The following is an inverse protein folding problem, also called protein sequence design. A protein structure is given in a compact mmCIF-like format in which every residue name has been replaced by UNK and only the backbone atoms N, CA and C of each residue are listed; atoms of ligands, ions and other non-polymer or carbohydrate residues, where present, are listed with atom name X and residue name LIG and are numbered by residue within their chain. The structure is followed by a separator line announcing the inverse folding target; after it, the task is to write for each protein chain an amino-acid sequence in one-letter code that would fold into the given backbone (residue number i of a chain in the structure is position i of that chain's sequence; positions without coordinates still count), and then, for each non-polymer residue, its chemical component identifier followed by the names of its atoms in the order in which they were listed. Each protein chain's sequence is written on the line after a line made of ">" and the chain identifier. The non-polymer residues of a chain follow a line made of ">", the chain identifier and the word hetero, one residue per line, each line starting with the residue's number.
data_IF_137919507540
#
_entry.id   IF_137919507540
#
_cell.length_a   1.000
_cell.length_b   1.000
_cell.length_c   1.000
_cell.angle_alpha   90.00
_cell.angle_beta   90.00
_cell.angle_gamma   90.00
#
_symmetry.space_group_name_H-M   'P 1'
#
loop_
_entity.id
_entity.type
_entity.pdbx_description
1 polymer ?
#
# COMPACT_ATOMS: atom_id res chain seq x y z
N UNK A 1 -26.61 12.51 6.91
CA UNK A 1 -26.59 12.12 7.77
C UNK A 1 -25.30 11.23 8.19
N UNK A 2 -24.20 11.83 9.37
CA UNK A 2 -23.15 11.10 9.61
C UNK A 2 -23.75 9.79 10.62
N UNK A 3 -23.79 8.74 10.34
CA UNK A 3 -23.99 7.86 11.52
C UNK A 3 -22.39 7.81 12.16
N UNK A 4 -22.24 8.26 13.76
CA UNK A 4 -21.20 8.05 14.00
C UNK A 4 -21.46 6.22 14.51
N UNK A 5 -20.70 5.51 13.62
CA UNK A 5 -20.67 4.15 14.03
C UNK A 5 -19.58 4.04 14.93
N UNK A 6 -19.71 3.92 16.34
CA UNK A 6 -18.92 3.82 17.54
C UNK A 6 -18.48 2.49 17.17
N UNK A 7 -17.31 2.58 17.70
CA UNK A 7 -16.13 1.57 18.03
C UNK A 7 -16.68 0.40 18.63
N UNK A 8 -16.62 -0.75 18.21
CA UNK A 8 -16.75 -2.35 18.96
C UNK A 8 -16.37 -2.00 20.49
N UNK A 9 -15.12 -1.49 20.50
CA UNK A 9 -14.19 -1.63 21.38
C UNK A 9 -14.82 -0.72 22.95
N UNK A 10 -15.45 0.70 22.30
CA UNK A 10 -16.16 1.58 23.10
C UNK A 10 -17.54 0.45 23.40
N UNK A 11 -18.04 -0.02 22.21
CA UNK A 11 -19.79 -0.48 23.01
C UNK A 11 -19.22 -1.62 24.35
N UNK A 12 -18.42 -2.51 24.01
CA UNK A 12 -18.30 -3.44 25.02
C UNK A 12 -17.31 -2.99 25.99
N UNK A 13 -16.63 -1.95 26.03
CA UNK A 13 -16.14 -1.09 26.97
C UNK A 13 -17.30 -0.40 27.98
N UNK A 14 -18.36 0.32 27.57
CA UNK A 14 -19.54 0.37 28.27
C UNK A 14 -20.34 -0.35 28.65
N UNK A 15 -20.54 -1.55 28.02
CA UNK A 15 -20.94 -2.91 28.24
C UNK A 15 -20.65 -3.81 29.47
N UNK A 16 -19.75 -3.50 29.69
CA UNK A 16 -18.33 -4.17 30.81
C UNK A 16 -18.77 -3.41 31.84
N UNK A 17 -18.80 -1.95 31.70
CA UNK A 17 -19.08 -1.18 33.02
C UNK A 17 -21.00 -1.23 33.36
N UNK A 18 -21.43 -1.26 32.50
CA UNK A 18 -23.23 -1.61 32.67
C UNK A 18 -23.09 -3.11 33.60
N UNK A 19 -22.38 -3.76 33.02
CA UNK A 19 -22.55 -5.36 33.60
C UNK A 19 -21.83 -5.44 34.87
N UNK A 20 -20.60 -4.86 34.97
CA UNK A 20 -19.66 -4.53 36.00
C UNK A 20 -20.19 -3.32 37.75
N UNK A 21 -21.14 -2.83 37.27
CA UNK A 21 -21.42 -1.69 38.03
C UNK A 21 -20.11 -1.19 39.34
N UNK A 22 -20.20 0.59 39.14
CA UNK A 22 -18.51 1.41 40.19
C UNK A 22 -18.78 0.76 41.07
N UNK A 23 -18.12 -0.38 41.71
CA UNK A 23 -17.28 -1.00 42.93
C UNK A 23 -15.88 -0.51 43.48
N UNK A 24 -15.59 -0.08 44.04
CA UNK A 24 -14.08 0.07 44.18
C UNK A 24 -13.48 -1.67 44.93
N UNK A 25 -12.52 -1.23 44.32
CA UNK A 25 -11.72 -3.12 44.22
C UNK A 25 -10.93 -4.21 45.77
N UNK A 26 -11.93 -3.50 46.70
CA UNK A 26 -12.11 -4.29 47.94
C UNK A 26 -13.09 -4.45 48.65
N UNK A 27 -13.09 -5.83 47.81
CA UNK A 27 -13.55 -7.10 48.77
C UNK A 27 -14.61 -8.24 47.43
N UNK A 28 -13.95 -9.30 47.75
CA UNK A 28 -13.83 -10.89 46.93
C UNK A 28 -15.48 -10.93 47.04
N UNK A 29 -16.07 -10.90 45.75
CA UNK A 29 -17.46 -11.62 45.30
C UNK A 29 -17.95 -10.76 44.14
N UNK A 30 -16.94 -10.99 42.76
CA UNK A 30 -17.34 -10.12 41.30
C UNK A 30 -19.34 -10.62 41.31
N UNK A 31 -19.85 -9.77 41.35
CA UNK A 31 -21.59 -10.01 40.89
C UNK A 31 -21.86 -8.92 39.73
N UNK A 32 -20.66 -9.30 38.50
CA UNK A 32 -21.26 -8.86 37.20
C UNK A 32 -23.28 -9.73 36.92
N UNK A 33 -23.53 -8.40 36.35
CA UNK A 33 -25.25 -9.37 35.94
C UNK A 33 -25.48 -8.53 34.59
N UNK A 34 -25.60 -9.59 33.68
CA UNK A 34 -25.97 -9.70 32.28
C UNK A 34 -27.37 -10.24 31.75
N UNK A 35 -28.12 -8.88 31.91
CA UNK A 35 -29.87 -8.85 31.20
C UNK A 35 -30.29 -9.31 29.87
N UNK A 36 -31.61 -9.72 29.44
CA UNK A 36 -31.75 -9.72 27.98
C UNK A 36 -31.77 -8.55 27.38
N UNK A 37 -31.79 -7.41 27.94
CA UNK A 37 -31.05 -6.06 26.97
C UNK A 37 -30.03 -6.29 26.82
N UNK A 38 -29.07 -6.36 27.43
CA UNK A 38 -27.78 -6.77 27.07
C UNK A 38 -27.17 -7.64 25.99
N UNK A 39 -27.83 -9.10 26.63
CA UNK A 39 -28.09 -9.97 25.11
C UNK A 39 -28.61 -9.00 23.75
N UNK A 40 -29.44 -8.61 23.88
CA UNK A 40 -29.83 -7.86 22.71
C UNK A 40 -29.39 -7.10 21.98
N UNK A 41 -28.67 -6.02 23.02
CA UNK A 41 -28.13 -4.95 22.20
C UNK A 41 -26.34 -5.56 21.53
N UNK A 42 -25.66 -6.43 22.37
CA UNK A 42 -25.15 -7.55 21.26
C UNK A 42 -25.14 -7.97 20.36
N UNK A 43 -26.47 -8.68 20.03
CA UNK A 43 -26.77 -9.24 18.54
C UNK A 43 -26.95 -8.23 17.77
N UNK A 44 -27.41 -7.03 18.11
CA UNK A 44 -27.83 -5.83 17.27
C UNK A 44 -26.06 -4.99 16.94
N UNK A 45 -25.64 -5.17 17.42
CA UNK A 45 -23.93 -4.65 17.84
C UNK A 45 -23.23 -5.73 16.31
N UNK A 46 -23.09 -7.45 16.74
CA UNK A 46 -22.54 -8.04 16.08
C UNK A 46 -22.82 -7.95 14.74
N UNK A 47 -24.45 -8.34 14.34
CA UNK A 47 -25.08 -7.76 12.92
C UNK A 47 -24.62 -6.65 12.39
N UNK A 48 -24.52 -5.18 12.98
CA UNK A 48 -23.93 -4.14 12.84
C UNK A 48 -22.64 -4.09 11.87
N UNK A 49 -21.44 -4.74 12.55
CA UNK A 49 -20.10 -5.10 12.21
C UNK A 49 -20.26 -6.03 11.38
N UNK A 50 -21.25 -6.92 11.13
CA UNK A 50 -21.39 -7.93 10.06
C UNK A 50 -21.45 -7.22 8.57
N UNK A 51 -22.90 -6.29 8.66
CA UNK A 51 -23.38 -5.87 7.62
C UNK A 51 -22.32 -4.48 6.95
N UNK A 52 -21.54 -3.85 7.93
CA UNK A 52 -20.58 -3.06 7.94
C UNK A 52 -19.16 -3.34 7.76
N UNK A 53 -18.82 -4.73 7.49
CA UNK A 53 -17.23 -4.95 7.50
C UNK A 53 -16.63 -4.36 8.80
N UNK A 54 -16.85 -4.13 9.72
CA UNK A 54 -16.59 -3.34 11.04
C UNK A 54 -15.24 -4.29 11.14
N UNK A 55 -14.01 -4.24 11.57
CA UNK A 55 -13.34 -5.23 12.71
C UNK A 55 -13.30 -5.21 13.81
N UNK A 56 -13.40 -6.27 14.57
CA UNK A 56 -13.37 -6.42 15.90
C UNK A 56 -12.16 -6.98 16.57
N UNK A 57 -11.14 -6.76 17.36
CA UNK A 57 -9.57 -6.90 18.30
C UNK A 57 -10.22 -8.42 18.64
N UNK A 58 -9.07 -9.21 18.55
CA UNK A 58 -8.82 -10.70 19.24
C UNK A 58 -9.33 -10.31 21.34
N UNK A 59 -8.76 -8.92 21.89
CA UNK A 59 -9.27 -8.29 22.83
C UNK A 59 -11.04 -8.64 23.41
N UNK A 60 -11.68 -7.60 22.34
CA UNK A 60 -13.38 -7.10 22.03
C UNK A 60 -13.39 -8.87 21.82
N UNK A 61 -13.30 -9.69 21.14
CA UNK A 61 -13.88 -11.54 21.41
C UNK A 61 -14.14 -11.72 22.50
N UNK A 62 -12.65 -11.73 23.10
CA UNK A 62 -12.39 -12.30 24.49
C UNK A 62 -13.54 -11.86 25.50
N UNK A 63 -13.07 -10.75 25.24
CA UNK A 63 -14.52 -9.97 26.26
C UNK A 63 -16.19 -10.22 26.46
N UNK A 64 -16.34 -10.52 25.00
CA UNK A 64 -17.47 -11.00 24.41
C UNK A 64 -17.98 -12.36 25.38
N UNK A 65 -16.73 -13.15 25.08
CA UNK A 65 -16.52 -14.69 25.65
C UNK A 65 -16.94 -14.35 26.94
N UNK A 66 -16.41 -13.55 27.79
CA UNK A 66 -16.45 -13.58 28.91
C UNK A 66 -17.60 -13.17 29.61
N UNK A 67 -18.70 -12.85 28.60
CA UNK A 67 -19.67 -12.26 29.09
C UNK A 67 -20.79 -13.62 29.60
N UNK A 68 -20.27 -14.84 28.87
CA UNK A 68 -21.02 -16.29 29.09
C UNK A 68 -20.64 -16.65 30.33
N UNK A 69 -19.17 -16.45 30.23
CA UNK A 69 -18.92 -17.15 31.78
C UNK A 69 -19.76 -16.27 33.38
N UNK A 70 -20.01 -15.19 32.97
CA UNK A 70 -20.94 -14.24 33.73
C UNK A 70 -22.43 -14.31 33.84
N UNK A 71 -22.69 -14.51 32.85
CA UNK A 71 -24.38 -15.17 32.72
C UNK A 71 -24.38 -17.13 33.41
N UNK A 72 -23.48 -17.98 33.67
CA UNK A 72 -23.02 -18.94 33.83
C UNK A 72 -23.37 -18.58 35.72
N UNK A 73 -22.30 -17.87 35.77
CA UNK A 73 -21.94 -17.47 37.34
C UNK A 73 -23.58 -17.20 38.53
N UNK A 74 -24.21 -16.19 36.88
CA UNK A 74 -25.27 -15.67 37.76
C UNK A 74 -26.17 -16.37 38.98
N UNK A 75 -26.59 -17.57 38.55
CA UNK A 75 -27.62 -18.98 38.67
C UNK A 75 -28.68 -17.86 39.17
N UNK A 76 -29.70 -17.43 37.76
CA UNK A 76 -30.53 -16.76 37.82
C UNK A 76 -31.60 -17.88 37.81
N UNK A 77 -32.80 -17.60 37.94
CA UNK A 77 -33.99 -18.38 37.21
C UNK A 77 -34.49 -18.81 35.65
N UNK A 78 -33.54 -17.49 34.90
CA UNK A 78 -33.51 -17.49 33.54
C UNK A 78 -31.88 -17.63 33.10
N UNK A 79 -30.92 -18.36 33.46
CA UNK A 79 -29.71 -18.87 33.24
C UNK A 79 -29.55 -19.47 31.84
N UNK A 80 -30.69 -20.72 31.57
CA UNK A 80 -30.73 -21.43 30.43
C UNK A 80 -30.98 -20.49 29.30
N UNK A 81 -32.29 -20.11 29.38
CA UNK A 81 -32.59 -19.09 28.45
C UNK A 81 -31.80 -18.24 27.93
N UNK A 82 -30.88 -17.60 28.74
CA UNK A 82 -29.96 -15.97 28.69
C UNK A 82 -29.24 -17.06 27.57
N UNK A 83 -28.30 -18.44 28.24
CA UNK A 83 -27.19 -18.92 27.65
C UNK A 83 -28.05 -19.62 25.99
N UNK A 84 -28.81 -19.97 25.96
CA UNK A 84 -29.81 -20.28 24.43
C UNK A 84 -29.32 -19.26 23.77
N UNK A 85 -29.93 -17.86 23.85
CA UNK A 85 -29.93 -16.82 23.02
C UNK A 85 -28.54 -15.99 23.06
N UNK A 86 -27.87 -16.23 23.68
CA UNK A 86 -26.51 -15.42 23.65
C UNK A 86 -25.58 -16.58 22.77
N UNK A 87 -25.58 -17.46 23.28
CA UNK A 87 -24.90 -19.16 22.04
C UNK A 87 -25.36 -19.10 20.81
N UNK A 88 -26.33 -18.71 20.56
CA UNK A 88 -26.99 -18.61 19.31
C UNK A 88 -26.59 -17.32 18.49
N UNK A 89 -26.45 -16.16 19.70
CA UNK A 89 -26.05 -14.93 18.43
C UNK A 89 -24.21 -15.15 18.72
N UNK A 90 -23.55 -16.12 19.07
CA UNK A 90 -21.80 -16.41 18.88
C UNK A 90 -21.57 -17.02 17.89
N UNK A 91 -22.59 -18.04 17.60
CA UNK A 91 -22.46 -18.47 16.24
C UNK A 91 -22.14 -17.46 14.77
N UNK A 92 -22.82 -16.41 15.14
CA UNK A 92 -22.42 -15.25 13.93
C UNK A 92 -21.27 -14.63 14.21
N UNK A 93 -20.57 -14.71 15.58
CA UNK A 93 -19.25 -14.41 15.69
C UNK A 93 -18.21 -14.63 14.97
N UNK A 94 -18.13 -15.62 14.16
CA UNK A 94 -16.84 -16.17 13.06
C UNK A 94 -17.54 -15.08 11.80
N UNK A 95 -18.33 -14.83 11.56
CA UNK A 95 -18.48 -13.46 10.10
C UNK A 95 -18.16 -12.64 10.36
N UNK A 96 -17.95 -11.80 11.82
CA UNK A 96 -17.11 -10.12 11.58
C UNK A 96 -15.78 -10.37 11.66
N UNK A 97 -15.48 -9.47 10.57
CA UNK A 97 -13.74 -9.90 10.26
C UNK A 97 -12.96 -9.39 11.66
N UNK A 98 -11.56 -10.49 11.50
CA UNK A 98 -10.98 -10.17 12.63
C UNK A 98 -9.59 -9.09 12.26
N UNK A 99 -9.09 -8.41 13.18
CA UNK A 99 -7.75 -7.90 13.04
C UNK A 99 -6.87 -8.88 11.95
N UNK A 100 -7.17 -9.89 12.20
CA UNK A 100 -5.99 -10.81 11.46
C UNK A 100 -7.15 -10.75 9.90
N UNK A 101 -7.69 -10.28 9.76
CA UNK A 101 -8.41 -9.90 8.58
C UNK A 101 -7.85 -8.83 7.85
N UNK A 102 -7.44 -8.24 8.56
CA UNK A 102 -6.98 -6.61 7.75
C UNK A 102 -5.19 -6.90 7.81
N UNK A 103 -4.61 -7.72 8.44
CA UNK A 103 -3.35 -8.25 8.11
C UNK A 103 -3.14 -8.98 6.98
N UNK A 104 -4.10 -9.42 6.57
CA UNK A 104 -3.98 -10.11 5.56
C UNK A 104 -4.59 -9.51 4.28
N UNK A 105 -5.36 -8.89 4.29
CA UNK A 105 -5.94 -7.57 3.24
C UNK A 105 -4.63 -6.89 2.88
N UNK A 106 -3.73 -6.05 3.78
CA UNK A 106 -2.84 -5.76 3.83
C UNK A 106 -1.54 -6.53 3.29
N UNK A 107 -1.18 -7.88 3.42
CA UNK A 107 -0.42 -8.11 2.77
C UNK A 107 -0.36 -9.03 1.69
N UNK A 108 -1.58 -9.12 1.59
CA UNK A 108 -2.68 -9.15 -0.45
C UNK A 108 -2.54 -8.02 -1.34
N UNK A 109 -2.39 -7.17 -0.70
CA UNK A 109 -2.40 -5.69 -1.49
C UNK A 109 -0.80 -5.77 -1.84
N UNK A 110 0.00 -5.99 -0.28
CA UNK A 110 1.18 -5.57 -0.77
C UNK A 110 2.10 -6.72 -1.91
N UNK A 111 1.54 -7.97 -2.20
CA UNK A 111 1.89 -8.68 -2.94
C UNK A 111 1.21 -8.46 -4.13
N UNK A 112 0.12 -7.86 -4.49
CA UNK A 112 -0.26 -7.39 -5.54
C UNK A 112 0.36 -6.17 -6.30
N UNK A 113 0.78 -5.22 -5.20
CA UNK A 113 1.64 -4.06 -5.40
C UNK A 113 2.60 -4.85 -6.51
N UNK A 114 3.81 -5.45 -5.67
CA UNK A 114 5.17 -5.95 -5.67
C UNK A 114 4.93 -6.57 -6.90
N UNK A 115 3.53 -7.25 -7.05
CA UNK A 115 3.57 -8.51 -8.61
C UNK A 115 4.18 -7.04 -9.72
N UNK A 116 2.87 -6.08 -9.91
CA UNK A 116 3.01 -4.87 -10.35
C UNK A 116 4.53 -4.22 -10.98
N UNK A 117 4.96 -4.23 -9.65
CA UNK A 117 6.17 -3.20 -9.63
C UNK A 117 7.45 -4.33 -10.47
N UNK A 118 7.24 -5.70 -10.40
CA UNK A 118 8.38 -6.52 -11.22
C UNK A 118 8.03 -6.93 -12.21
N UNK A 119 6.92 -6.57 -12.99
CA UNK A 119 6.42 -6.31 -14.46
C UNK A 119 7.09 -4.80 -14.38
N UNK A 120 6.84 -4.20 -14.20
CA UNK A 120 7.35 -2.73 -14.59
C UNK A 120 8.72 -2.81 -14.58
N UNK A 121 9.51 -3.56 -13.63
CA UNK A 121 11.15 -3.72 -13.44
C UNK A 121 11.40 -4.66 -14.92
N UNK A 122 10.57 -5.68 -15.30
CA UNK A 122 10.95 -6.03 -16.71
C UNK A 122 11.00 -5.31 -17.81
N UNK A 123 9.79 -4.46 -17.79
CA UNK A 123 9.49 -3.59 -18.58
C UNK A 123 10.54 -2.25 -19.40
N UNK A 124 10.86 -1.91 -17.55
CA UNK A 124 12.15 -1.28 -18.02
C UNK A 124 13.43 -1.58 -18.61
N UNK A 125 13.83 -3.02 -17.94
CA UNK A 125 14.99 -3.76 -18.23
C UNK A 125 14.72 -4.24 -19.91
N UNK A 126 13.90 -4.41 -20.55
CA UNK A 126 13.34 -5.00 -21.89
C UNK A 126 13.17 -3.70 -22.74
N UNK A 127 13.30 -2.54 -22.48
CA UNK A 127 13.40 -1.11 -22.99
C UNK A 127 14.81 -0.52 -22.85
N UNK A 128 15.47 -1.22 -21.74
CA UNK A 128 17.10 -0.77 -21.96
C UNK A 128 17.82 -1.53 -22.89
N UNK A 129 17.40 -2.72 -22.79
CA UNK A 129 18.00 -3.77 -24.07
C UNK A 129 17.69 -3.04 -25.47
N UNK A 130 16.11 -3.14 -26.09
CA UNK A 130 15.51 -2.43 -27.39
C UNK A 130 16.67 -1.20 -27.43
N UNK A 131 16.63 0.01 -26.18
CA UNK A 131 17.77 0.81 -26.73
C UNK A 131 18.89 0.66 -26.80
N UNK A 132 19.59 -0.68 -26.07
CA UNK A 132 21.06 -0.97 -26.22
C UNK A 132 21.48 -1.51 -28.03
N UNK A 133 20.24 -2.53 -28.21
CA UNK A 133 20.36 -3.09 -29.38
C UNK A 133 19.89 -2.17 -30.71
N UNK A 134 19.19 -0.85 -30.25
CA UNK A 134 19.18 -0.52 -31.43
C UNK A 134 20.52 0.57 -31.69
N UNK A 135 21.56 1.16 -30.46
CA UNK A 135 22.99 1.63 -30.80
C UNK A 135 23.77 0.75 -31.03
N UNK A 136 23.86 -0.74 -30.99
CA UNK A 136 24.55 -1.56 -31.73
C UNK A 136 24.32 -1.60 -33.27
N UNK A 137 23.04 -1.67 -33.36
CA UNK A 137 22.77 -1.98 -35.02
C UNK A 137 23.42 -0.51 -35.95
N UNK A 138 23.40 0.60 -35.32
CA UNK A 138 23.92 1.69 -35.43
C UNK A 138 25.32 1.75 -35.84
N UNK A 139 25.86 0.77 -34.99
CA UNK A 139 27.36 1.01 -34.65
C UNK A 139 27.88 -0.03 -35.81
N UNK A 140 27.22 -0.96 -36.02
CA UNK A 140 27.33 -2.39 -36.68
C UNK A 140 27.49 -1.92 -38.31
N UNK A 141 26.08 -1.08 -38.57
CA UNK A 141 26.12 -0.73 -40.11
C UNK A 141 26.64 0.50 -40.53
N UNK A 142 27.02 0.85 -41.43
CA UNK A 142 28.54 1.34 -42.49
C UNK A 142 27.85 3.07 -42.51
N UNK A 143 27.03 3.74 -41.77
CA UNK A 143 26.43 4.72 -41.66
C UNK A 143 27.67 5.94 -41.18
N UNK A 144 29.14 6.07 -40.93
CA UNK A 144 30.06 6.86 -40.99
C UNK A 144 29.37 7.23 -39.39
N UNK A 145 29.07 7.01 -38.18
CA UNK A 145 28.71 7.72 -37.04
C UNK A 145 29.60 8.17 -36.40
N UNK A 146 29.41 9.43 -36.37
CA UNK A 146 30.29 10.33 -36.16
C UNK A 146 31.13 9.65 -34.47
N UNK A 147 32.16 10.34 -34.15
CA UNK A 147 32.72 9.92 -32.77
C UNK A 147 31.75 10.48 -31.70
N UNK A 148 31.82 11.89 -31.68
CA UNK A 148 30.95 12.27 -30.90
C UNK A 148 29.33 11.51 -30.27
N UNK A 149 28.70 10.83 -32.04
CA UNK A 149 27.43 9.94 -31.56
C UNK A 149 27.91 8.67 -30.70
N UNK A 150 28.71 8.20 -31.27
CA UNK A 150 28.96 6.71 -30.72
C UNK A 150 29.63 6.99 -28.92
N UNK A 151 30.19 8.58 -28.67
CA UNK A 151 30.74 8.34 -27.18
C UNK A 151 29.11 8.61 -26.48
N UNK A 152 28.01 9.52 -26.98
CA UNK A 152 26.81 9.78 -26.60
C UNK A 152 26.43 7.95 -26.10
N UNK A 153 25.87 7.57 -27.33
CA UNK A 153 25.68 5.57 -26.68
C UNK A 153 26.14 5.33 -26.05
N UNK A 154 27.84 4.89 -25.97
CA UNK A 154 28.10 4.34 -24.65
C UNK A 154 27.51 5.00 -23.50
N UNK A 155 27.76 6.33 -23.19
CA UNK A 155 27.06 7.50 -22.01
C UNK A 155 25.91 7.04 -21.93
N UNK A 156 25.20 6.61 -22.82
CA UNK A 156 23.67 6.34 -22.55
C UNK A 156 23.48 4.84 -21.96
N UNK A 157 24.49 4.04 -22.78
CA UNK A 157 24.60 2.78 -22.18
C UNK A 157 25.03 2.85 -21.10
N UNK A 158 26.09 3.41 -20.48
CA UNK A 158 26.57 3.34 -19.42
C UNK A 158 26.01 4.08 -17.66
N UNK A 159 24.86 5.07 -18.34
CA UNK A 159 23.87 5.80 -17.06
C UNK A 159 23.18 4.83 -16.40
N UNK A 160 22.63 3.38 -17.29
CA UNK A 160 21.82 2.47 -16.86
C UNK A 160 20.62 3.19 -15.79
N UNK A 161 20.35 4.24 -16.16
CA UNK A 161 18.87 4.60 -15.35
C UNK A 161 18.32 6.00 -16.14
N UNK A 162 17.27 5.74 -16.43
CA UNK A 162 16.59 6.81 -16.96
C UNK A 162 16.76 8.36 -17.08
N UNK A 163 16.76 8.73 -15.82
CA UNK A 163 17.30 10.05 -15.20
C UNK A 163 18.74 10.63 -15.69
N UNK A 164 19.35 9.74 -15.67
CA UNK A 164 20.90 9.98 -16.20
C UNK A 164 20.62 10.13 -17.82
N UNK A 165 20.38 9.04 -18.28
CA UNK A 165 19.91 9.01 -19.69
C UNK A 165 19.80 10.33 -20.05
N UNK A 166 18.54 10.89 -19.96
CA UNK A 166 17.86 11.77 -20.30
C UNK A 166 18.93 13.33 -20.22
N UNK A 167 19.68 13.26 -18.77
CA UNK A 167 20.70 14.63 -18.59
C UNK A 167 21.82 14.50 -19.57
N UNK A 168 22.32 13.00 -19.88
CA UNK A 168 23.37 13.04 -20.94
C UNK A 168 22.79 13.22 -22.62
N UNK A 169 21.78 12.66 -22.76
CA UNK A 169 21.00 12.64 -24.45
C UNK A 169 20.64 14.40 -24.23
N UNK A 170 19.94 15.23 -23.24
CA UNK A 170 19.32 16.74 -23.13
C UNK A 170 21.09 17.56 -23.55
N UNK A 171 22.45 17.24 -22.89
CA UNK A 171 23.59 17.79 -22.93
C UNK A 171 24.05 17.50 -24.43
N UNK A 172 23.97 16.62 -24.87
CA UNK A 172 24.26 16.03 -26.21
C UNK A 172 23.77 17.19 -27.17
N UNK A 173 22.21 16.99 -27.12
CA UNK A 173 21.91 17.89 -27.97
C UNK A 173 21.62 19.25 -28.02
N UNK A 174 22.00 19.77 -26.37
CA UNK A 174 22.62 21.27 -26.73
C UNK A 174 23.74 21.37 -27.23
N UNK A 175 24.82 20.75 -27.16
CA UNK A 175 26.05 21.29 -27.61
C UNK A 175 26.20 20.94 -29.15
N UNK A 176 25.50 20.06 -29.95
CA UNK A 176 24.99 19.48 -31.37
C UNK A 176 23.74 20.22 -31.70
N UNK A 177 23.08 21.72 -31.27
CA UNK A 177 21.99 21.87 -31.48
C UNK A 177 20.86 21.01 -32.33
N UNK A 178 20.49 20.16 -31.88
CA UNK A 178 19.73 19.15 -32.49
C UNK A 178 18.06 19.51 -31.57
N UNK A 179 17.52 20.03 -32.79
CA UNK A 179 15.63 20.28 -32.37
C UNK A 179 15.53 19.37 -32.58
N UNK A 180 14.69 18.54 -31.18
CA UNK A 180 13.73 17.77 -31.52
C UNK A 180 12.69 18.43 -30.12
N UNK A 181 11.43 18.01 -30.48
CA UNK A 181 10.25 18.39 -29.46
C UNK A 181 10.11 17.40 -28.38
N UNK A 182 10.83 17.85 -26.93
CA UNK A 182 10.65 17.51 -25.58
C UNK A 182 9.36 16.92 -25.43
N UNK A 183 8.69 16.07 -25.20
CA UNK A 183 7.36 15.98 -24.86
C UNK A 183 6.93 15.10 -23.34
N UNK A 184 7.89 16.26 -22.76
CA UNK A 184 7.93 15.33 -21.27
C UNK A 184 7.52 16.56 -20.46
N UNK A 185 6.35 16.73 -19.37
CA UNK A 185 6.67 17.13 -18.30
C UNK A 185 7.24 16.86 -17.27
N UNK A 186 8.71 16.94 -16.81
CA UNK A 186 9.42 16.89 -16.10
C UNK A 186 9.01 17.44 -14.84
N UNK A 187 8.48 16.48 -14.15
CA UNK A 187 8.53 16.92 -12.35
C UNK A 187 9.18 17.42 -11.59
N UNK A 188 8.35 18.30 -10.95
CA UNK A 188 8.85 19.59 -9.65
C UNK A 188 9.98 19.67 -8.55
N UNK A 189 10.22 18.22 -8.69
CA UNK A 189 11.56 17.63 -7.77
C UNK A 189 12.59 17.21 -8.33
N UNK A 190 12.97 17.73 -9.64
CA UNK A 190 14.08 17.20 -10.65
C UNK A 190 14.65 18.74 -10.95
N UNK A 191 14.81 19.80 -10.18
CA UNK A 191 15.10 21.39 -10.14
C UNK A 191 16.33 21.16 -11.34
N UNK A 192 16.94 20.52 -11.11
CA UNK A 192 18.35 20.81 -11.93
C UNK A 192 18.20 20.59 -13.78
N UNK A 193 17.22 20.43 -13.98
CA UNK A 193 16.74 20.03 -15.65
C UNK A 193 15.44 21.45 -16.01
N UNK A 194 15.61 22.70 -15.85
CA UNK A 194 14.38 23.27 -16.08
C UNK A 194 14.93 24.63 -17.02
N UNK A 195 15.95 24.59 -17.36
CA UNK A 195 16.62 25.29 -18.35
C UNK A 195 17.44 25.23 -19.19
N UNK A 196 17.37 25.23 -20.64
CA UNK A 196 17.86 26.02 -21.36
C UNK A 196 17.79 25.77 -23.38
N UNK A 197 16.43 26.39 -23.69
CA UNK A 197 16.84 26.63 -25.20
C UNK A 197 17.43 27.55 -25.31
N UNK A 198 18.65 27.50 -25.95
CA UNK A 198 19.26 28.69 -26.97
C UNK A 198 19.31 27.89 -28.36
N UNK A 199 19.48 28.49 -29.51
CA UNK A 199 19.59 28.16 -30.96
C UNK A 199 20.98 28.02 -31.51
N UNK A 200 20.80 27.63 -32.95
CA UNK A 200 21.67 27.17 -34.65
C UNK A 200 22.69 26.53 -33.91
N UNK A 201 22.84 25.17 -34.90
CA UNK A 201 23.55 24.82 -36.32
C UNK A 201 23.28 23.22 -36.26
N UNK A 202 22.95 22.99 -37.50
CA UNK A 202 22.62 21.70 -38.18
C UNK A 202 23.03 20.60 -37.02
N UNK A 203 22.56 19.59 -36.85
CA UNK A 203 23.08 18.19 -36.68
C UNK A 203 23.72 17.92 -37.54
N UNK A 204 25.04 16.75 -36.81
CA UNK A 204 26.09 15.92 -37.85
C UNK A 204 25.06 14.82 -38.72
N UNK A 205 25.79 14.83 -40.04
CA UNK A 205 24.65 14.54 -41.39
C UNK A 205 24.16 12.85 -41.54
N UNK A 206 23.80 12.77 -40.50
CA UNK A 206 23.36 11.27 -40.34
C UNK A 206 21.65 11.61 -40.17
N UNK A 207 20.96 11.00 -40.87
CA UNK A 207 19.67 10.51 -40.89
C UNK A 207 19.53 9.63 -39.48
N UNK A 208 19.54 9.99 -38.17
CA UNK A 208 19.45 9.46 -36.81
C UNK A 208 17.96 9.63 -36.60
N UNK A 209 16.91 9.38 -36.23
CA UNK A 209 15.87 9.24 -35.89
C UNK A 209 16.02 9.81 -34.33
N UNK A 210 16.33 11.13 -34.27
CA UNK A 210 16.53 11.63 -32.73
C UNK A 210 15.29 11.67 -31.82
N UNK A 211 14.21 12.20 -32.88
CA UNK A 211 12.97 12.02 -31.79
C UNK A 211 12.58 10.14 -31.04
N UNK A 212 12.86 9.39 -32.14
CA UNK A 212 12.69 7.88 -31.67
C UNK A 212 13.50 7.42 -30.37
N UNK A 213 15.12 8.23 -30.63
CA UNK A 213 15.56 8.09 -29.16
C UNK A 213 15.40 8.44 -27.94
N UNK A 214 14.69 10.39 -28.16
CA UNK A 214 14.21 10.58 -27.18
C UNK A 214 13.30 10.32 -26.47
N UNK A 215 12.02 9.53 -27.50
CA UNK A 215 11.11 8.91 -27.00
C UNK A 215 11.20 7.49 -26.13
N UNK A 216 12.64 6.99 -26.40
CA UNK A 216 12.84 5.43 -25.78
C UNK A 216 13.72 6.05 -24.30
N UNK A 217 13.52 6.98 -24.13
CA UNK A 217 14.93 7.19 -22.93
C UNK A 217 13.55 7.92 -22.16
N UNK A 218 13.15 8.27 -22.77
CA UNK A 218 11.64 9.29 -21.89
C UNK A 218 11.07 7.96 -21.68
N UNK A 219 10.06 6.73 -22.17
CA UNK A 219 10.11 5.75 -22.04
C UNK A 219 10.82 4.97 -20.29
N UNK A 220 12.01 4.98 -20.89
CA UNK A 220 12.97 4.33 -19.76
C UNK A 220 12.52 5.54 -18.46
N UNK A 221 12.71 6.76 -18.56
CA UNK A 221 12.93 7.47 -17.80
C UNK A 221 11.54 7.27 -16.76
N UNK A 222 10.08 7.36 -17.72
CA UNK A 222 8.56 7.04 -16.90
C UNK A 222 8.51 5.80 -16.23
N UNK A 223 9.30 4.49 -16.63
CA UNK A 223 9.26 3.72 -15.98
C UNK A 223 9.67 3.63 -14.51
N UNK A 224 10.92 4.49 -14.69
CA UNK A 224 11.82 4.39 -12.98
C UNK A 224 11.30 5.58 -12.43
N UNK A 225 10.66 6.52 -12.59
CA UNK A 225 9.58 7.06 -11.75
C UNK A 225 8.47 6.36 -11.05
N UNK A 226 7.64 6.04 -12.07
CA UNK A 226 6.37 4.46 -11.25
C UNK A 226 7.33 3.66 -10.56
N UNK A 227 8.32 3.34 -10.66
CA UNK A 227 8.94 2.10 -10.17
C UNK A 227 9.20 2.75 -8.41
N UNK A 228 9.62 3.81 -8.65
CA UNK A 228 10.27 4.74 -7.40
C UNK A 228 8.72 4.72 -6.49
N UNK A 229 7.60 5.44 -6.77
CA UNK A 229 6.60 5.69 -6.67
C UNK A 229 5.93 4.22 -6.05
N UNK A 230 6.09 3.07 -6.48
CA UNK A 230 6.00 1.49 -6.26
C UNK A 230 6.56 1.27 -4.74
N UNK A 231 7.97 1.85 -4.77
CA UNK A 231 8.48 1.37 -3.49
C UNK A 231 7.83 2.05 -2.04
N UNK A 232 7.74 3.50 -3.02
CA UNK A 232 7.50 4.10 -1.40
C UNK A 232 5.92 3.44 -1.07
N UNK A 233 5.20 2.81 -2.09
CA UNK A 233 4.05 2.30 -1.26
C UNK A 233 4.32 1.45 -0.88
N UNK A 234 5.24 0.45 -1.15
CA UNK A 234 5.59 -0.69 -0.75
C UNK A 234 6.22 -0.45 0.72
N UNK A 235 7.21 0.55 1.26
CA UNK A 235 7.63 0.78 2.42
C UNK A 235 6.63 1.17 3.03
N UNK A 236 5.53 2.39 2.84
CA UNK A 236 4.43 2.23 3.48
C UNK A 236 3.23 1.06 4.29
N UNK A 237 3.38 0.29 3.33
CA UNK A 237 2.46 -0.71 3.80
C UNK A 237 2.87 -1.87 4.76
N UNK A 238 4.50 -1.92 4.33
CA UNK A 238 5.37 -3.04 4.82
C UNK A 238 5.11 -2.16 6.31
N UNK A 239 5.19 -0.87 7.03
CA UNK A 239 5.30 0.19 8.40
C UNK A 239 4.04 -0.31 8.70
N UNK A 240 2.39 -0.43 7.97
CA UNK A 240 1.39 -0.88 8.20
C UNK A 240 1.38 -2.19 8.82
N UNK A 241 2.14 -3.29 8.47
CA UNK A 241 1.63 -4.54 8.54
C UNK A 241 2.52 -4.70 9.88
N UNK A 242 3.84 -3.91 10.05
CA UNK A 242 4.75 -3.90 11.25
C UNK A 242 3.74 -3.68 12.52
N UNK A 243 3.17 -2.67 11.76
CA UNK A 243 2.65 -1.48 13.28
C UNK A 243 1.17 -2.44 13.85
N UNK A 244 0.33 -2.79 12.78
CA UNK A 244 -0.98 -4.42 13.60
C UNK A 244 -0.13 -5.32 14.16
N UNK A 245 0.69 -6.06 13.34
CA UNK A 245 1.65 -7.51 13.88
C UNK A 245 2.03 -6.99 15.22
N UNK A 246 2.74 -6.34 15.63
CA UNK A 246 3.03 -5.66 16.67
C UNK A 246 1.84 -5.73 17.69
N UNK A 247 1.37 -4.78 17.44
CA UNK A 247 -0.17 -4.82 18.09
C UNK A 247 -0.46 -6.03 18.73
N UNK A 248 -0.69 -7.48 17.57
CA UNK A 248 -1.27 -8.33 18.27
C UNK A 248 -0.54 -9.28 19.00
N UNK A 249 1.08 -9.38 18.81
CA UNK A 249 1.56 -10.35 19.45
C UNK A 249 1.72 -9.37 20.87
N UNK A 250 1.84 -8.39 21.39
CA UNK A 250 1.68 -7.85 22.76
C UNK A 250 0.33 -8.07 23.34
N UNK A 251 -0.79 -8.37 22.40
CA UNK A 251 -2.22 -8.94 23.10
C UNK A 251 -2.12 -10.60 23.36
N UNK A 252 -1.30 -11.00 22.67
CA UNK A 252 -1.23 -12.57 22.83
C UNK A 252 -0.30 -12.92 23.81
N UNK A 253 0.59 -11.46 24.37
CA UNK A 253 1.44 -12.73 25.46
C UNK A 253 1.13 -11.54 26.45
N UNK A 254 0.02 -10.73 26.82
CA UNK A 254 -0.73 -10.40 27.99
C UNK A 254 -2.19 -10.98 28.20
#
# INVERSE_FOLDING_TARGET
>A
MKTSHQPFSSFIGHMNKSVYAKQPLTHSLCSGRVSFSHIKAIDKKIAECIKHGIYISATDQLQLLQLRDIIVKQKSHCTQKKLAKFDEILKNLPAIKSESCKIWELITEYQNINAKRMDLKKQRNDSFQRLYSYFNAMADYDYNVPPAVRMLFERLIAAKNGMRMLAEFQHFTQIYNVTIPINCSIPDNCSGIKNRQQALTAPPSISLNWAEISNKIDEIFMLDLELYNYKQNIDQLQNKIKEIAGTLVVLNNA
#
